data_IF_241306229773
#
_entry.id   IF_241306229773
#
_cell.length_a   1.000
_cell.length_b   1.000
_cell.length_c   1.000
_cell.angle_alpha   90.00
_cell.angle_beta   90.00
_cell.angle_gamma   90.00
#
_symmetry.space_group_name_H-M   'P 1'
#
loop_
_entity.id
_entity.type
_entity.pdbx_description
1 polymer ?
#
# COMPACT_ATOMS: atom_id res chain seq x y z
N UNK A 1 -21.51 43.04 61.30
CA UNK A 1 -20.39 43.85 60.35
C UNK A 1 -18.62 43.58 60.52
N UNK A 2 -18.33 43.52 59.59
CA UNK A 2 -16.52 42.41 59.86
C UNK A 2 -16.60 41.66 59.92
N UNK A 3 -16.04 40.88 58.74
CA UNK A 3 -14.83 39.92 58.86
C UNK A 3 -13.73 40.45 58.46
N UNK A 4 -12.78 39.28 59.32
CA UNK A 4 -11.44 39.50 58.98
C UNK A 4 -10.43 38.29 58.92
N UNK A 5 -9.50 37.87 58.25
CA UNK A 5 -9.38 36.59 57.71
C UNK A 5 -8.54 35.66 58.26
N UNK A 6 -8.57 34.37 57.86
CA UNK A 6 -7.62 33.38 58.23
C UNK A 6 -6.66 32.52 57.13
N UNK A 7 -5.03 33.04 56.73
CA UNK A 7 -4.38 32.83 55.80
C UNK A 7 -3.81 31.47 55.48
N UNK A 8 -3.46 30.87 54.31
CA UNK A 8 -2.84 29.69 53.87
C UNK A 8 -2.20 28.94 54.78
N UNK A 9 -2.37 27.46 54.33
CA UNK A 9 -1.50 26.68 54.58
C UNK A 9 -1.44 25.86 53.43
N UNK A 10 -0.18 25.83 53.01
CA UNK A 10 0.16 24.61 51.98
C UNK A 10 0.30 23.10 52.02
N UNK A 11 -0.41 22.64 51.27
CA UNK A 11 -0.40 20.77 51.19
C UNK A 11 0.58 20.56 49.84
N UNK A 12 1.71 20.34 50.00
CA UNK A 12 2.66 19.90 48.86
C UNK A 12 2.25 18.25 49.04
N UNK A 13 1.10 18.22 47.75
CA UNK A 13 0.87 16.75 47.61
C UNK A 13 2.05 16.57 46.28
N UNK A 14 3.06 15.45 47.25
CA UNK A 14 3.90 14.72 45.99
C UNK A 14 2.91 13.48 45.17
N UNK A 15 2.83 13.82 43.76
CA UNK A 15 2.80 13.01 43.33
C UNK A 15 3.14 11.64 42.68
N UNK A 16 3.68 10.84 42.96
CA UNK A 16 4.41 9.64 42.46
C UNK A 16 3.80 9.09 41.53
N UNK A 17 4.44 9.59 39.89
CA UNK A 17 4.37 8.90 39.01
C UNK A 17 4.66 7.68 38.56
N UNK A 18 4.64 6.56 38.83
CA UNK A 18 5.02 5.24 38.83
C UNK A 18 5.00 4.93 37.23
N UNK A 19 5.97 5.15 36.81
CA UNK A 19 6.12 4.64 35.07
C UNK A 19 6.73 3.48 34.86
N UNK A 20 5.30 2.45 34.66
CA UNK A 20 5.43 1.17 34.52
C UNK A 20 5.66 0.58 32.88
N UNK A 21 6.83 0.69 33.01
CA UNK A 21 7.87 0.32 31.38
C UNK A 21 7.06 -1.46 31.06
N UNK A 22 5.94 -1.06 30.55
CA UNK A 22 5.20 -2.76 29.61
C UNK A 22 6.42 -2.79 28.59
N UNK A 23 7.19 -4.09 29.09
CA UNK A 23 8.15 -4.84 28.73
C UNK A 23 7.40 -5.03 27.40
N UNK A 24 7.47 -5.31 26.18
CA UNK A 24 6.61 -5.65 25.17
C UNK A 24 7.19 -7.49 25.34
N UNK A 25 6.56 -8.31 24.88
CA UNK A 25 6.86 -9.96 25.15
C UNK A 25 7.14 -10.10 24.14
N UNK A 26 7.67 -9.72 23.05
CA UNK A 26 7.75 -10.24 21.35
C UNK A 26 7.96 -11.97 21.98
N UNK A 27 6.90 -12.72 21.72
CA UNK A 27 6.85 -14.03 21.38
C UNK A 27 7.35 -14.28 19.95
N UNK A 28 8.60 -15.51 20.14
CA UNK A 28 9.39 -15.72 19.04
C UNK A 28 8.07 -16.32 18.26
N UNK A 29 7.90 -15.67 17.35
CA UNK A 29 7.01 -15.72 16.25
C UNK A 29 6.88 -16.65 15.03
N UNK A 30 6.16 -17.85 15.48
CA UNK A 30 6.32 -18.66 13.96
C UNK A 30 6.66 -18.13 12.51
N UNK A 31 7.26 -18.63 11.79
CA UNK A 31 7.54 -17.80 10.54
C UNK A 31 6.58 -18.22 9.44
N UNK A 32 5.85 -17.47 9.57
CA UNK A 32 4.34 -17.60 8.88
C UNK A 32 4.35 -16.93 7.30
N UNK A 33 5.79 -16.69 6.68
CA UNK A 33 5.91 -16.37 5.39
C UNK A 33 5.23 -17.19 4.57
N UNK A 34 4.36 -16.59 4.03
CA UNK A 34 3.80 -17.06 2.30
C UNK A 34 4.11 -16.61 1.39
N UNK A 35 4.07 -16.75 0.16
CA UNK A 35 4.63 -17.15 -1.06
C UNK A 35 3.17 -16.47 -1.65
N UNK A 36 3.26 -15.54 -2.38
CA UNK A 36 1.98 -15.05 -2.97
C UNK A 36 2.22 -15.05 -4.36
N UNK A 37 3.57 -14.48 -5.28
CA UNK A 37 4.10 -15.13 -6.34
C UNK A 37 5.46 -15.14 -6.72
N UNK A 38 5.96 -15.39 -7.57
CA UNK A 38 7.71 -14.75 -8.02
C UNK A 38 7.75 -13.63 -8.97
N UNK A 39 8.28 -12.57 -7.90
CA UNK A 39 8.25 -11.04 -8.98
C UNK A 39 9.48 -9.97 -8.29
N UNK A 40 8.99 -8.54 -8.28
CA UNK A 40 9.88 -7.56 -7.98
C UNK A 40 9.26 -6.46 -7.87
N UNK A 41 9.34 -5.42 -6.96
CA UNK A 41 8.76 -4.34 -6.68
C UNK A 41 7.48 -4.47 -6.22
N UNK A 42 6.91 -5.29 -5.63
CA UNK A 42 5.34 -5.40 -5.25
C UNK A 42 5.01 -3.64 -4.97
N UNK A 43 3.20 -3.68 -5.39
CA UNK A 43 2.90 -2.51 -4.17
C UNK A 43 1.59 -2.87 -4.03
N UNK A 44 1.06 -2.65 -2.81
CA UNK A 44 -0.24 -3.04 -2.78
C UNK A 44 -1.03 -2.03 -2.04
N UNK A 45 -2.80 -2.24 -2.26
CA UNK A 45 -3.93 -1.15 -1.46
C UNK A 45 -4.99 -2.24 -1.01
N UNK A 46 -5.27 -1.84 -0.28
CA UNK A 46 -6.28 -2.45 0.24
C UNK A 46 -7.78 -1.55 0.53
N UNK A 47 -9.11 -2.10 0.54
CA UNK A 47 -9.88 -1.30 0.85
C UNK A 47 -10.42 -1.68 2.19
N UNK A 48 -12.03 -0.65 2.75
CA UNK A 48 -11.78 -0.40 4.01
C UNK A 48 -12.96 -2.09 3.95
N UNK A 49 -13.20 -2.95 3.16
CA UNK A 49 -14.37 -4.04 3.42
C UNK A 49 -13.03 -5.22 3.57
N UNK A 50 -11.95 -5.40 3.39
CA UNK A 50 -10.45 -6.01 3.72
C UNK A 50 -10.42 -6.56 2.59
N UNK A 51 -10.57 -6.50 1.65
CA UNK A 51 -9.94 -7.00 0.13
C UNK A 51 -8.43 -6.23 0.24
N UNK A 52 -7.62 -6.98 -0.30
CA UNK A 52 -6.07 -6.88 -0.43
C UNK A 52 -5.90 -6.82 -1.63
N UNK A 53 -5.30 -5.79 -2.69
CA UNK A 53 -4.81 -6.35 -3.90
C UNK A 53 -3.00 -6.15 -4.14
N UNK A 54 -2.47 -7.05 -4.44
CA UNK A 54 -0.61 -6.89 -4.38
C UNK A 54 -0.44 -6.85 -6.06
N UNK A 55 0.46 -5.83 -6.91
CA UNK A 55 0.60 -5.89 -7.98
C UNK A 55 2.32 -5.91 -7.94
N UNK A 56 3.29 -6.65 -8.88
CA UNK A 56 4.39 -6.68 -8.78
C UNK A 56 4.77 -6.93 -10.36
N UNK A 57 6.01 -6.54 -10.71
CA UNK A 57 6.64 -6.98 -11.90
C UNK A 57 7.20 -8.20 -12.30
N UNK A 58 7.45 -9.17 -13.18
CA UNK A 58 8.21 -10.43 -13.45
C UNK A 58 8.68 -10.21 -15.03
N UNK A 59 10.09 -9.49 -15.14
CA UNK A 59 10.26 -8.94 -16.24
C UNK A 59 9.37 -8.13 -16.78
N UNK A 60 8.77 -8.65 -18.31
CA UNK A 60 8.14 -7.66 -18.79
C UNK A 60 6.57 -7.87 -18.13
N UNK A 61 6.35 -9.04 -17.27
CA UNK A 61 4.90 -9.27 -16.96
C UNK A 61 4.59 -8.58 -16.08
N UNK A 62 3.33 -7.56 -15.98
CA UNK A 62 2.76 -6.93 -14.70
C UNK A 62 1.91 -8.20 -14.24
N UNK A 63 1.61 -8.52 -12.87
CA UNK A 63 1.08 -10.01 -12.49
C UNK A 63 0.36 -8.64 -11.67
N UNK A 64 -0.77 -9.45 -11.06
CA UNK A 64 -1.89 -8.65 -9.67
C UNK A 64 -2.57 -10.38 -9.04
N UNK A 65 -2.59 -10.01 -7.82
CA UNK A 65 -2.82 -11.02 -6.98
C UNK A 65 -3.68 -10.24 -5.98
N UNK A 66 -4.59 -11.07 -5.12
CA UNK A 66 -5.60 -10.76 -4.70
C UNK A 66 -6.18 -11.37 -3.18
N UNK A 67 -6.60 -10.45 -2.16
CA UNK A 67 -7.17 -11.35 -0.78
C UNK A 67 -8.44 -11.29 -1.03
N UNK A 68 -9.49 -12.07 -0.09
CA UNK A 68 -10.86 -11.77 0.42
C UNK A 68 -11.20 -11.69 1.53
N UNK A 69 -9.96 -11.94 2.24
CA UNK A 69 -9.68 -12.27 3.99
C UNK A 69 -9.17 -11.51 4.35
N UNK A 70 -8.89 -10.34 4.06
CA UNK A 70 -8.12 -9.09 5.02
C UNK A 70 -6.58 -10.01 4.74
N UNK A 71 -5.91 -10.22 3.64
CA UNK A 71 -4.48 -10.81 3.91
C UNK A 71 -4.47 -11.76 4.21
N UNK A 72 -5.20 -13.14 4.44
CA UNK A 72 -5.17 -14.39 5.47
C UNK A 72 -4.43 -15.04 3.79
N UNK A 73 -5.56 -15.24 3.20
CA UNK A 73 -5.83 -15.86 1.81
C UNK A 73 -5.38 -15.44 0.44
N UNK A 74 -4.66 -15.63 -0.83
CA UNK A 74 -4.55 -15.17 -1.58
C UNK A 74 -4.88 -15.89 -2.59
N UNK A 75 -5.81 -15.18 -3.90
CA UNK A 75 -5.68 -16.51 -4.95
C UNK A 75 -4.17 -16.16 -6.07
N UNK A 76 -4.24 -17.01 -6.67
CA UNK A 76 -3.09 -17.77 -8.04
C UNK A 76 -3.09 -15.93 -8.33
N UNK A 77 -1.93 -15.70 -8.38
CA UNK A 77 -1.44 -14.18 -9.32
C UNK A 77 -1.89 -14.45 -10.71
N UNK A 78 -2.73 -13.19 -11.34
CA UNK A 78 -3.38 -13.17 -12.93
C UNK A 78 -2.51 -12.16 -13.34
N UNK A 79 -2.46 -12.64 -14.75
CA UNK A 79 -1.53 -11.32 -15.80
C UNK A 79 -2.35 -10.61 -16.04
N UNK A 80 -1.93 -8.95 -15.68
CA UNK A 80 -2.36 -8.06 -15.86
C UNK A 80 -1.99 -7.56 -17.69
N UNK A 81 -0.86 -7.29 -17.67
CA UNK A 81 -0.47 -7.41 -19.30
C UNK A 81 1.00 -7.77 -19.42
N UNK A 82 1.37 -7.60 -20.43
CA UNK A 82 2.66 -7.83 -20.89
C UNK A 82 3.34 -6.35 -21.53
N UNK A 83 4.15 -5.58 -20.84
CA UNK A 83 4.75 -4.07 -21.12
C UNK A 83 6.32 -4.21 -21.59
N UNK A 84 6.38 -4.70 -22.63
CA UNK A 84 7.37 -4.25 -23.31
C UNK A 84 8.66 -3.23 -22.27
N UNK A 85 9.75 -3.83 -21.71
CA UNK A 85 10.72 -3.37 -21.26
C UNK A 85 10.37 -2.21 -19.88
N UNK A 86 9.63 -3.43 -19.30
CA UNK A 86 8.56 -3.07 -17.80
C UNK A 86 10.21 -2.63 -17.04
N UNK A 87 9.72 -1.41 -16.52
CA UNK A 87 10.47 -0.88 -15.34
C UNK A 87 10.22 -2.03 -14.16
N UNK A 88 10.50 -2.65 -13.35
CA UNK A 88 10.78 -3.69 -12.50
C UNK A 88 11.69 -3.32 -11.13
N UNK A 89 12.58 -2.82 -11.56
CA UNK A 89 13.94 -2.37 -10.55
C UNK A 89 13.91 -1.59 -9.92
N UNK A 90 15.03 -1.33 -8.80
CA UNK A 90 15.54 0.20 -7.97
C UNK A 90 14.61 0.32 -7.29
N UNK A 91 13.65 -0.26 -6.59
CA UNK A 91 12.29 0.14 -6.34
C UNK A 91 11.22 0.47 -7.06
N UNK A 92 11.37 0.49 -8.08
CA UNK A 92 10.11 1.10 -9.61
C UNK A 92 10.03 -0.43 -10.01
N UNK A 93 8.49 0.41 -9.87
CA UNK A 93 7.63 -0.90 -10.32
C UNK A 93 6.14 -0.39 -10.56
N UNK A 94 5.38 -1.13 -11.23
CA UNK A 94 3.50 -1.25 -10.93
C UNK A 94 3.57 -0.75 -9.52
N UNK A 95 2.61 0.63 -9.83
CA UNK A 95 1.77 0.82 -8.58
C UNK A 95 0.20 1.05 -8.34
N UNK A 96 -0.67 0.72 -7.89
CA UNK A 96 -1.82 0.14 -7.86
C UNK A 96 -2.87 1.15 -7.06
N UNK A 97 -4.29 1.26 -7.54
CA UNK A 97 -5.02 2.05 -5.86
C UNK A 97 -6.50 1.28 -6.74
N UNK A 98 -7.04 1.51 -5.51
CA UNK A 98 -8.84 0.91 -5.55
C UNK A 98 -9.50 2.07 -5.70
N UNK A 99 -10.61 1.29 -6.78
CA UNK A 99 -11.15 2.66 -7.32
C UNK A 99 -12.73 1.75 -6.85
N UNK A 100 -13.91 2.45 -6.27
CA UNK A 100 -15.13 1.86 -6.00
C UNK A 100 -15.60 0.54 -6.73
N UNK A 101 -15.64 0.63 -7.81
CA UNK A 101 -15.97 -1.12 -8.60
C UNK A 101 -14.29 -1.23 -9.57
N UNK A 102 -13.46 -1.38 -9.36
CA UNK A 102 -12.66 -1.52 -10.51
C UNK A 102 -10.98 -1.13 -9.69
N UNK A 103 -9.79 -1.77 -10.21
CA UNK A 103 -8.66 -1.52 -9.83
C UNK A 103 -7.55 -0.57 -10.53
N UNK A 104 -6.99 -0.17 -10.38
CA UNK A 104 -6.09 0.95 -11.31
C UNK A 104 -4.68 0.44 -11.45
N UNK A 105 -3.91 0.40 -11.81
CA UNK A 105 -2.64 -0.02 -12.18
C UNK A 105 -1.91 0.99 -13.41
N UNK A 106 -0.97 1.24 -12.84
CA UNK A 106 0.07 2.11 -13.50
C UNK A 106 1.88 1.61 -13.97
N UNK A 107 2.17 1.51 -14.64
CA UNK A 107 3.60 0.85 -14.58
C UNK A 107 4.06 1.63 -15.72
N UNK A 108 5.72 2.01 -15.47
CA UNK A 108 6.52 2.70 -16.57
C UNK A 108 7.13 1.59 -17.06
N UNK A 109 7.46 1.91 -18.36
CA UNK A 109 8.47 1.18 -19.52
C UNK A 109 10.35 1.90 -19.12
N UNK A 110 11.15 1.14 -19.77
CA UNK A 110 12.58 1.79 -19.80
C UNK A 110 12.39 3.59 -20.87
N UNK A 111 11.50 3.44 -21.23
CA UNK A 111 11.20 4.67 -22.55
C UNK A 111 11.09 5.71 -21.34
N UNK A 112 10.33 5.57 -20.59
CA UNK A 112 9.71 6.90 -19.87
C UNK A 112 8.60 6.72 -20.39
N UNK A 113 7.23 5.93 -20.86
CA UNK A 113 6.06 6.14 -21.33
C UNK A 113 5.23 5.02 -19.81
N UNK A 114 4.45 5.55 -19.52
CA UNK A 114 3.36 5.53 -18.35
C UNK A 114 2.21 4.99 -18.41
N UNK A 115 1.79 3.70 -18.47
CA UNK A 115 0.31 2.94 -19.12
C UNK A 115 0.34 2.96 -17.86
N UNK A 116 -1.65 3.10 -18.08
CA UNK A 116 -2.78 2.35 -17.10
C UNK A 116 -3.33 1.19 -17.46
N UNK A 117 -4.05 0.22 -16.27
CA UNK A 117 -4.66 -0.80 -17.01
C UNK A 117 -5.66 -0.50 -15.27
N UNK A 118 -6.92 -0.61 -16.27
CA UNK A 118 -7.83 -1.28 -15.51
C UNK A 118 -8.49 -2.43 -15.31
N UNK A 119 -8.89 -3.42 -14.01
CA UNK A 119 -9.42 -4.36 -13.97
C UNK A 119 -10.59 -4.66 -13.12
N UNK A 120 -11.26 -5.92 -12.89
CA UNK A 120 -12.26 -5.60 -11.82
C UNK A 120 -11.75 -7.43 -11.38
N UNK A 121 -13.34 -7.67 -10.52
CA UNK A 121 -13.31 -8.75 -9.51
C UNK A 121 -13.85 -9.79 -10.75
N UNK A 122 -13.59 -9.65 -11.96
CA UNK A 122 -13.89 -10.89 -12.87
C UNK A 122 -12.53 -11.34 -13.23
N UNK A 123 -11.39 -10.65 -13.20
CA UNK A 123 -10.33 -11.02 -13.58
C UNK A 123 -9.88 -10.40 -15.21
N UNK A 124 -10.18 -9.57 -15.76
CA UNK A 124 -11.02 -8.99 -16.91
C UNK A 124 -10.16 -7.73 -16.94
N UNK A 125 -8.64 -7.40 -17.38
CA UNK A 125 -7.65 -6.23 -17.48
C UNK A 125 -8.32 -5.72 -18.66
N UNK A 126 -8.09 -4.13 -18.39
CA UNK A 126 -8.03 -3.54 -19.73
C UNK A 126 -6.96 -3.66 -20.75
N UNK A 127 -6.97 -2.98 -22.37
CA UNK A 127 -5.60 -2.65 -22.81
C UNK A 127 -4.80 -1.93 -22.45
N UNK A 128 -3.92 -1.80 -22.53
CA UNK A 128 -3.09 -0.66 -21.68
C UNK A 128 -3.45 0.57 -22.86
N UNK A 129 -3.35 1.54 -21.89
CA UNK A 129 -3.53 2.78 -22.56
C UNK A 129 -2.33 3.88 -22.17
N UNK A 130 -2.03 4.69 -22.85
CA UNK A 130 -0.50 5.44 -22.73
C UNK A 130 -1.54 6.83 -21.49
N UNK A 131 -0.40 7.29 -20.46
CA UNK A 131 -0.71 8.51 -19.99
C UNK A 131 -0.46 9.76 -20.22
N UNK A 132 1.13 9.21 -20.68
CA UNK A 132 1.29 10.78 -21.09
C UNK A 132 1.47 11.35 -22.29
N UNK A 133 1.33 12.44 -22.36
CA UNK A 133 1.13 12.71 -23.65
C UNK A 133 2.22 13.07 -24.42
N UNK A 134 3.68 13.12 -24.41
CA UNK A 134 4.95 13.46 -25.00
C UNK A 134 5.27 11.73 -24.09
N UNK A 135 6.15 11.74 -25.13
CA UNK A 135 7.51 10.53 -25.29
C UNK A 135 8.34 10.58 -24.64
N UNK A 136 8.64 9.69 -23.63
CA UNK A 136 10.22 9.46 -22.47
C UNK A 136 10.09 10.46 -21.29
N UNK A 137 9.54 11.32 -21.11
CA UNK A 137 9.02 11.97 -19.82
C UNK A 137 9.56 11.58 -18.99
N UNK A 138 8.96 10.17 -18.65
CA UNK A 138 9.38 9.52 -17.12
C UNK A 138 10.02 8.17 -17.46
N UNK A 139 11.77 8.93 -17.50
CA UNK A 139 13.02 8.46 -18.18
C UNK A 139 13.42 7.45 -16.63
N UNK A 140 13.18 8.13 -15.80
CA UNK A 140 13.61 7.61 -14.09
C UNK A 140 12.47 6.66 -13.66
N UNK A 141 11.16 6.52 -14.04
CA UNK A 141 10.10 5.49 -13.74
C UNK A 141 9.94 5.73 -12.57
N UNK A 142 9.90 7.05 -11.98
CA UNK A 142 9.61 7.13 -10.67
C UNK A 142 7.87 7.89 -10.64
N UNK A 143 7.40 6.80 -9.92
CA UNK A 143 5.62 6.99 -10.22
C UNK A 143 5.34 6.72 -8.66
N UNK A 144 4.18 7.65 -8.46
CA UNK A 144 3.26 7.66 -7.32
C UNK A 144 2.04 7.31 -7.71
N UNK A 145 0.85 6.76 -7.35
CA UNK A 145 -0.48 6.34 -7.27
C UNK A 145 -1.32 6.14 -5.94
N UNK A 146 -2.66 7.15 -5.66
CA UNK A 146 -3.04 7.02 -5.09
C UNK A 146 -4.96 6.80 -5.23
N UNK A 147 -5.32 7.04 -4.40
CA UNK A 147 -6.98 7.00 -3.95
C UNK A 147 -7.67 7.67 -3.10
N UNK A 148 -8.90 8.17 -3.28
CA UNK A 148 -9.41 9.25 -2.18
C UNK A 148 -9.81 8.75 -0.82
N UNK A 149 -9.85 7.56 -0.79
CA UNK A 149 -10.42 6.38 0.27
C UNK A 149 -11.92 5.91 0.10
N UNK A 150 -12.52 6.39 -1.32
CA UNK A 150 -13.67 5.75 -1.12
C UNK A 150 -14.19 4.41 -2.01
N UNK A 151 -13.91 3.73 -1.19
CA UNK A 151 -13.78 2.32 -1.91
C UNK A 151 -13.53 1.13 -1.05
#
# INVERSE_FOLDING_TARGET
MRTSPFSWITRLVTIAFTLSAIGCHESPGEDSSRIIGNGKMPNLAADSTGKVYITYGNGDSILCSHSTDAGKTFFAPELVSVLPDLVDYSMRGPQIALLKDAVLITACNKQGDIFSFTGNASGKWSQAVKVNDIDTVAKEGLMALGADGDH
#
